data_IF_282746279177
#
_entry.id   IF_282746279177
#
_cell.length_a   1.000
_cell.length_b   1.000
_cell.length_c   1.000
_cell.angle_alpha   90.00
_cell.angle_beta   90.00
_cell.angle_gamma   90.00
#
_symmetry.space_group_name_H-M   'P 1'
#
loop_
_entity.id
_entity.type
_entity.pdbx_description
1 polymer ?
#
# COMPACT_ATOMS: atom_id res chain seq x y z
N UNK A 1 -7.94 7.52 0.30
CA UNK A 1 -7.48 6.16 0.96
C UNK A 1 -8.88 5.78 1.32
N UNK A 2 -10.31 6.89 1.80
CA UNK A 2 -11.33 6.94 2.40
C UNK A 2 -12.26 5.92 1.94
N UNK A 3 -12.46 5.86 0.83
CA UNK A 3 -13.83 5.65 0.59
C UNK A 3 -13.46 3.62 -0.79
N UNK A 4 -12.75 3.15 -0.43
CA UNK A 4 -12.31 1.72 -0.87
C UNK A 4 -13.60 1.11 -0.19
N UNK A 5 -14.18 0.34 -0.88
CA UNK A 5 -15.08 -0.47 -0.67
C UNK A 5 -14.33 -2.19 -0.49
N UNK A 6 -13.79 -2.95 0.64
CA UNK A 6 -13.52 -4.15 0.52
C UNK A 6 -14.76 -5.16 0.27
N UNK A 7 -14.11 -6.54 -0.86
CA UNK A 7 -14.97 -7.31 -1.29
C UNK A 7 -15.65 -8.43 0.09
N UNK A 8 -16.60 -9.04 0.88
CA UNK A 8 -17.25 -9.45 1.34
C UNK A 8 -16.46 -11.11 1.56
N UNK A 9 -15.79 -11.70 0.69
CA UNK A 9 -14.61 -12.20 0.52
C UNK A 9 -13.55 -12.05 1.41
N UNK A 10 -12.77 -12.34 2.23
CA UNK A 10 -11.58 -11.95 2.37
C UNK A 10 -10.68 -12.40 1.59
N UNK A 11 -9.64 -12.14 1.03
CA UNK A 11 -8.77 -12.41 0.52
C UNK A 11 -6.99 -11.94 0.96
N UNK A 12 -6.54 -11.94 0.02
CA UNK A 12 -4.99 -11.05 0.04
C UNK A 12 -5.41 -9.29 -0.21
N UNK A 13 -4.77 -8.66 0.92
CA UNK A 13 -4.97 -7.44 0.41
C UNK A 13 -3.00 -7.28 0.44
N UNK A 14 -2.43 -6.17 -0.69
CA UNK A 14 -0.96 -5.88 -0.49
C UNK A 14 -1.34 -4.55 -0.76
N UNK A 15 -0.46 -3.64 0.34
CA UNK A 15 -1.24 -2.12 0.26
C UNK A 15 0.60 -1.92 0.07
N UNK A 16 0.70 -0.86 -1.48
CA UNK A 16 1.57 -0.41 -1.92
C UNK A 16 1.79 1.00 -1.31
N UNK A 17 2.50 1.56 0.09
CA UNK A 17 1.86 2.97 0.04
C UNK A 17 3.22 3.81 -0.48
N UNK A 18 2.85 5.07 -0.96
CA UNK A 18 4.16 5.73 -0.94
C UNK A 18 5.06 6.40 0.13
N UNK A 19 6.32 6.67 -0.11
CA UNK A 19 7.66 6.88 1.28
C UNK A 19 7.28 7.97 2.01
N UNK A 20 6.04 8.87 2.20
CA UNK A 20 5.64 9.90 2.76
C UNK A 20 4.94 9.27 4.18
N UNK A 21 5.15 10.74 5.08
CA UNK A 21 4.14 10.46 6.25
C UNK A 21 2.78 9.78 6.12
N UNK A 22 2.00 10.79 5.33
CA UNK A 22 1.31 10.56 4.87
C UNK A 22 0.08 9.01 4.54
N UNK A 23 0.81 8.56 3.59
CA UNK A 23 0.72 7.36 2.80
C UNK A 23 1.17 6.02 3.70
N UNK A 24 2.07 6.15 4.41
CA UNK A 24 2.64 5.50 5.67
C UNK A 24 1.11 5.08 6.37
N UNK A 25 0.57 6.72 7.04
CA UNK A 25 -0.21 6.63 8.10
C UNK A 25 -2.26 6.11 7.05
N UNK A 26 -2.28 6.15 6.12
CA UNK A 26 -3.39 6.29 5.01
C UNK A 26 -3.46 4.81 4.80
N UNK A 27 -2.23 4.15 4.46
CA UNK A 27 -1.81 2.48 4.44
C UNK A 27 -2.60 1.12 5.80
N UNK A 28 -1.58 1.89 6.62
CA UNK A 28 -1.79 1.70 8.07
C UNK A 28 -3.44 1.81 8.91
N UNK A 29 -3.41 2.56 8.36
CA UNK A 29 -5.51 2.70 8.56
C UNK A 29 -5.83 1.87 7.76
N UNK A 30 -5.64 1.63 6.42
CA UNK A 30 -6.80 0.41 5.73
C UNK A 30 -6.56 -1.05 5.79
N UNK A 31 -4.56 -0.78 6.53
CA UNK A 31 -4.65 -2.57 6.80
C UNK A 31 -5.33 -2.93 7.89
N UNK A 32 -5.76 -2.19 8.71
CA UNK A 32 -6.13 -2.20 9.98
C UNK A 32 -7.32 -2.73 9.92
N UNK A 33 -8.51 -2.24 9.23
CA UNK A 33 -9.51 -2.37 9.15
C UNK A 33 -9.71 -3.47 7.81
N UNK A 34 -8.57 -3.90 7.09
CA UNK A 34 -8.60 -5.56 6.31
C UNK A 34 -8.40 -6.26 7.09
N UNK A 35 -7.42 -6.12 8.37
CA UNK A 35 -7.49 -7.26 9.11
C UNK A 35 -8.37 -7.48 9.73
N UNK A 36 -9.34 -6.54 10.75
CA UNK A 36 -10.43 -6.70 11.10
C UNK A 36 -11.32 -7.19 10.57
N UNK A 37 -11.57 -7.52 9.12
CA UNK A 37 -12.70 -8.02 8.36
C UNK A 37 -11.60 -9.49 7.92
N UNK A 38 -10.54 -10.29 8.31
CA UNK A 38 -10.25 -11.09 8.25
C UNK A 38 -9.22 -11.24 7.11
N UNK A 39 -8.86 -10.18 6.21
CA UNK A 39 -8.35 -10.08 4.90
C UNK A 39 -6.27 -10.33 5.82
N UNK A 40 -5.99 -11.16 4.26
CA UNK A 40 -4.38 -11.32 4.74
C UNK A 40 -3.57 -10.32 4.01
N UNK A 41 -3.27 -9.32 5.01
CA UNK A 41 -2.94 -7.61 4.72
C UNK A 41 -1.41 -7.92 4.23
N UNK A 42 -0.65 -7.87 3.93
CA UNK A 42 0.66 -7.21 3.06
C UNK A 42 1.35 -5.65 2.93
N UNK A 43 2.19 -5.05 3.60
CA UNK A 43 2.50 -3.70 3.36
C UNK A 43 3.44 -3.92 2.88
N UNK A 44 3.44 -2.80 1.21
CA UNK A 44 4.96 -2.87 0.91
C UNK A 44 5.32 -1.25 0.62
N UNK A 45 5.72 -0.50 1.73
CA UNK A 45 5.83 0.76 1.73
C UNK A 45 7.41 1.04 0.59
N UNK A 46 7.15 2.19 -0.13
CA UNK A 46 8.36 2.78 -0.98
C UNK A 46 9.31 3.11 0.13
N UNK A 47 10.34 2.82 0.30
CA UNK A 47 11.56 3.89 0.55
C UNK A 47 11.65 5.25 1.17
N UNK A 48 11.77 5.93 2.10
CA UNK A 48 11.60 6.78 2.71
C UNK A 48 11.84 7.97 1.37
N UNK A 49 10.99 9.17 1.20
CA UNK A 49 11.19 9.89 0.45
C UNK A 49 10.54 9.54 -0.92
N UNK A 50 10.47 8.51 -1.30
CA UNK A 50 10.58 7.72 -2.87
C UNK A 50 8.77 7.44 -2.86
N UNK A 51 8.48 7.57 -4.42
CA UNK A 51 7.32 6.87 -4.65
C UNK A 51 7.05 5.65 -5.45
N UNK A 52 6.40 5.11 -5.72
CA UNK A 52 6.82 3.18 -6.21
C UNK A 52 6.73 3.93 -7.81
N UNK A 53 6.76 5.63 -8.72
CA UNK A 53 6.72 5.81 -9.73
C UNK A 53 8.63 5.88 -10.12
N UNK A 54 8.85 6.67 -8.99
CA UNK A 54 10.58 7.14 -9.14
C UNK A 54 11.35 5.45 -9.25
N UNK A 55 10.94 5.01 -8.55
CA UNK A 55 11.47 3.69 -8.77
C UNK A 55 11.22 2.74 -9.82
N UNK A 56 10.28 2.63 -9.94
CA UNK A 56 9.91 1.97 -11.69
C UNK A 56 10.39 2.93 -12.81
N UNK A 57 10.53 4.25 -13.04
CA UNK A 57 10.84 4.98 -13.71
C UNK A 57 12.77 4.47 -13.72
N UNK A 58 13.19 4.49 -12.12
CA UNK A 58 14.88 4.78 -12.39
C UNK A 58 15.16 3.22 -12.52
N UNK A 59 14.35 2.16 -12.23
CA UNK A 59 14.80 0.17 -13.19
C UNK A 59 14.60 0.38 -14.79
N UNK A 60 13.84 1.87 -15.18
CA UNK A 60 13.58 1.36 -16.52
C UNK A 60 14.62 1.99 -17.27
N UNK A 61 15.52 2.76 -16.72
CA UNK A 61 16.68 3.31 -17.33
C UNK A 61 17.87 2.51 -17.56
N UNK A 62 17.46 1.16 -16.82
CA UNK A 62 18.79 0.16 -16.71
C UNK A 62 18.44 -0.76 -18.02
N UNK A 63 18.90 -0.41 -19.46
CA UNK A 63 18.93 -1.19 -19.95
C UNK A 63 19.69 -0.84 -21.47
#
# INVERSE_FOLDING_TARGET
>A
MRGLYLPHEPGRLTIASDGDTAGREAAHALAKRAYAAGWAVSQLPAPEGRDWNDIISKKGEAA
#
